data_IF_317924504258
#
_entry.id   IF_317924504258
#
_cell.length_a   1.000
_cell.length_b   1.000
_cell.length_c   1.000
_cell.angle_alpha   90.00
_cell.angle_beta   90.00
_cell.angle_gamma   90.00
#
_symmetry.space_group_name_H-M   'P 1'
#
loop_
_entity.id
_entity.type
_entity.pdbx_description
1 polymer ?
#
# COMPACT_ATOMS: atom_id res chain seq x y z
N UNK A 1 -44.97 -32.34 7.71
CA UNK A 1 -44.17 -32.01 8.94
C UNK A 1 -43.15 -30.97 8.37
N UNK A 2 -43.47 -29.96 7.86
CA UNK A 2 -43.21 -28.78 9.71
C UNK A 2 -42.33 -28.61 9.86
N UNK A 3 -41.89 -26.81 9.50
CA UNK A 3 -40.63 -26.13 9.49
C UNK A 3 -39.08 -26.29 9.56
N UNK A 4 -38.64 -25.61 8.53
CA UNK A 4 -38.80 -24.06 9.34
C UNK A 4 -37.23 -23.83 9.77
N UNK A 5 -36.68 -22.71 8.96
CA UNK A 5 -35.19 -21.75 9.34
C UNK A 5 -34.39 -21.51 8.54
N UNK A 6 -35.01 -20.40 7.56
CA UNK A 6 -34.78 -18.43 7.88
C UNK A 6 -33.09 -18.22 7.83
N UNK A 7 -32.49 -17.89 7.20
CA UNK A 7 -31.86 -16.61 7.14
C UNK A 7 -30.76 -16.25 8.12
N UNK A 8 -29.23 -16.54 7.94
CA UNK A 8 -28.38 -16.42 8.22
C UNK A 8 -27.72 -15.10 7.40
N UNK A 9 -28.66 -13.89 7.24
CA UNK A 9 -27.96 -12.52 7.44
C UNK A 9 -26.72 -12.76 7.91
N UNK A 10 -25.78 -12.41 6.63
CA UNK A 10 -24.70 -11.44 6.63
C UNK A 10 -24.35 -10.06 7.02
N UNK A 11 -24.51 -10.29 8.59
CA UNK A 11 -24.70 -8.84 9.30
C UNK A 11 -23.84 -8.04 8.61
N UNK A 12 -23.73 -6.83 8.18
CA UNK A 12 -22.95 -5.64 7.95
C UNK A 12 -22.49 -5.06 9.19
N UNK A 13 -22.57 -5.09 9.95
CA UNK A 13 -22.44 -4.54 11.43
C UNK A 13 -21.24 -4.77 12.50
N UNK A 14 -20.03 -5.29 11.93
CA UNK A 14 -18.82 -5.48 12.55
C UNK A 14 -17.95 -4.68 12.57
N UNK A 15 -18.30 -3.53 11.95
CA UNK A 15 -17.55 -1.91 12.45
C UNK A 15 -17.73 -1.36 13.84
N UNK A 16 -17.97 -2.09 14.52
CA UNK A 16 -18.47 -1.50 15.69
C UNK A 16 -17.18 -0.74 16.20
N UNK A 17 -16.47 -0.06 15.65
CA UNK A 17 -15.33 0.89 16.67
C UNK A 17 -15.48 2.20 16.00
N UNK A 18 -17.38 2.86 16.04
CA UNK A 18 -17.21 4.09 16.28
C UNK A 18 -18.04 4.33 17.81
N UNK A 19 -17.53 5.16 18.36
CA UNK A 19 -18.52 5.89 18.96
C UNK A 19 -19.23 6.85 18.97
N UNK A 20 -20.42 5.87 18.96
CA UNK A 20 -21.94 6.93 18.34
C UNK A 20 -22.14 7.57 19.91
N UNK A 21 -21.31 8.45 20.25
CA UNK A 21 -22.52 9.16 21.31
C UNK A 21 -22.31 10.67 20.74
N UNK A 22 -23.89 10.82 20.82
CA UNK A 22 -24.18 12.61 21.10
C UNK A 22 -23.87 13.20 20.17
N UNK A 23 -24.58 13.27 18.88
CA UNK A 23 -24.20 14.53 18.45
C UNK A 23 -25.64 14.74 17.09
N UNK A 24 -26.59 14.69 18.42
CA UNK A 24 -28.46 15.62 17.44
C UNK A 24 -28.36 15.95 18.41
N UNK A 25 -29.09 16.83 17.60
CA UNK A 25 -29.89 17.99 19.37
C UNK A 25 -28.65 18.85 19.61
N UNK A 26 -28.78 20.26 19.30
CA UNK A 26 -28.31 21.20 20.14
C UNK A 26 -27.59 22.77 19.60
N UNK A 27 -26.63 22.52 18.40
CA UNK A 27 -25.95 23.70 18.69
C UNK A 27 -26.06 24.27 17.03
N UNK A 28 -26.93 24.28 16.34
CA UNK A 28 -27.23 25.16 15.16
C UNK A 28 -27.28 26.55 15.15
N UNK A 29 -27.50 27.55 16.26
CA UNK A 29 -26.99 28.26 16.73
C UNK A 29 -25.88 29.17 17.04
N UNK A 30 -24.89 28.74 17.36
CA UNK A 30 -23.22 28.98 17.54
C UNK A 30 -22.48 28.89 16.17
N UNK A 31 -22.80 29.38 14.86
CA UNK A 31 -21.75 29.08 13.74
C UNK A 31 -21.86 31.24 13.76
N UNK A 32 -22.94 31.46 13.99
CA UNK A 32 -22.54 33.23 13.42
C UNK A 32 -21.22 34.18 14.42
N UNK A 33 -21.04 33.62 15.49
CA UNK A 33 -20.04 34.36 16.46
C UNK A 33 -18.37 34.07 16.52
N UNK A 34 -18.23 32.76 15.80
CA UNK A 34 -16.86 32.57 16.14
C UNK A 34 -16.14 32.97 15.15
N UNK A 35 -16.74 33.21 13.89
CA UNK A 35 -15.74 33.76 12.37
C UNK A 35 -14.99 34.83 12.75
N UNK A 36 -15.19 35.86 13.54
CA UNK A 36 -14.55 37.30 13.79
C UNK A 36 -13.04 36.91 13.89
N UNK A 37 -12.68 36.42 15.03
CA UNK A 37 -11.46 35.65 15.71
C UNK A 37 -10.59 34.66 15.37
N UNK A 38 -10.60 34.70 13.20
CA UNK A 38 -9.66 34.23 12.35
C UNK A 38 -8.82 35.33 12.18
N UNK A 39 -7.44 35.21 12.30
CA UNK A 39 -6.29 35.69 11.62
C UNK A 39 -5.60 35.62 12.58
N UNK A 40 -4.15 35.35 12.17
CA UNK A 40 -2.88 35.64 12.25
C UNK A 40 -1.99 34.87 13.89
N UNK A 41 -1.35 34.05 13.77
CA UNK A 41 -0.32 33.64 13.27
C UNK A 41 -0.28 31.39 13.26
N UNK A 42 -0.43 30.93 12.06
CA UNK A 42 0.57 29.74 12.44
C UNK A 42 1.46 29.58 10.74
N UNK A 43 2.21 30.49 11.12
CA UNK A 43 3.26 29.63 9.60
C UNK A 43 4.09 28.69 10.04
N UNK A 44 3.44 27.33 9.88
CA UNK A 44 3.89 26.38 9.90
C UNK A 44 4.46 25.71 8.44
N UNK A 45 6.14 26.56 8.57
CA UNK A 45 7.03 26.29 7.06
C UNK A 45 7.31 24.89 7.29
N UNK A 46 6.10 23.74 6.85
CA UNK A 46 6.64 22.34 6.37
C UNK A 46 7.87 22.32 5.47
N UNK A 47 9.40 22.49 6.32
CA UNK A 47 10.61 21.66 5.86
C UNK A 47 10.29 20.29 5.07
N UNK A 48 10.63 20.36 4.26
CA UNK A 48 10.98 18.83 3.61
C UNK A 48 10.69 17.71 3.57
N UNK A 49 9.72 17.42 2.42
CA UNK A 49 10.58 15.78 1.99
C UNK A 49 11.45 15.93 0.92
N UNK A 50 12.50 15.86 1.66
CA UNK A 50 13.83 15.68 0.61
C UNK A 50 12.73 14.49 -0.32
N UNK A 51 12.61 14.98 -1.67
CA UNK A 51 12.46 14.26 -2.67
C UNK A 51 13.53 13.16 -2.90
N UNK A 52 13.58 11.97 -1.99
CA UNK A 52 14.57 10.82 -2.81
C UNK A 52 14.38 10.67 -4.42
N UNK A 53 15.50 11.19 -4.16
CA UNK A 53 15.88 10.86 -5.94
C UNK A 53 16.22 9.51 -5.56
N UNK A 54 15.35 8.30 -6.22
CA UNK A 54 15.63 6.95 -6.31
C UNK A 54 16.72 7.02 -7.74
N UNK A 55 18.08 7.27 -7.25
CA UNK A 55 18.78 6.96 -8.32
C UNK A 55 18.93 6.05 -9.29
N UNK A 56 18.76 5.52 -10.11
CA UNK A 56 17.64 4.14 -11.07
C UNK A 56 18.90 3.16 -10.99
N UNK A 57 18.66 1.70 -10.17
CA UNK A 57 19.48 0.92 -10.25
C UNK A 57 19.93 0.30 -11.64
N UNK A 58 21.13 0.33 -11.07
CA UNK A 58 22.21 0.23 -12.41
C UNK A 58 22.51 -1.52 -12.40
N UNK A 59 21.54 -2.33 -13.19
CA UNK A 59 21.52 -4.02 -13.54
C UNK A 59 22.37 -4.32 -13.41
N UNK A 60 23.42 -4.12 -14.38
CA UNK A 60 24.88 -4.49 -14.88
C UNK A 60 25.80 -4.84 -13.76
N UNK A 61 25.88 -3.41 -12.80
CA UNK A 61 26.95 -3.40 -11.85
C UNK A 61 26.25 -3.85 -10.13
N UNK A 62 24.90 -3.68 -10.03
CA UNK A 62 24.00 -3.66 -8.76
C UNK A 62 23.41 -5.35 -8.59
N UNK A 63 22.58 -5.65 -10.01
CA UNK A 63 21.95 -6.79 -9.79
C UNK A 63 22.56 -8.68 -10.39
N UNK A 64 23.35 -7.87 -11.43
CA UNK A 64 24.49 -9.35 -11.85
C UNK A 64 25.26 -10.08 -10.88
N UNK A 65 26.02 -8.98 -10.31
CA UNK A 65 26.78 -10.07 -9.34
C UNK A 65 26.14 -10.70 -8.40
N UNK A 66 24.71 -10.45 -8.41
CA UNK A 66 23.92 -11.06 -7.35
C UNK A 66 23.38 -12.00 -8.05
N UNK A 67 23.23 -12.26 -8.78
CA UNK A 67 22.42 -13.52 -10.10
C UNK A 67 23.58 -14.34 -10.38
N UNK A 68 25.08 -13.63 -10.42
CA UNK A 68 25.85 -14.68 -10.61
C UNK A 68 26.27 -15.44 -9.71
N UNK A 69 26.18 -15.09 -8.26
CA UNK A 69 26.87 -15.54 -6.88
C UNK A 69 25.62 -17.03 -6.73
N UNK A 70 24.61 -16.23 -6.68
CA UNK A 70 23.11 -17.44 -5.96
C UNK A 70 22.50 -17.94 -7.08
N UNK A 71 22.34 -17.42 -8.41
CA UNK A 71 21.32 -18.30 -9.22
C UNK A 71 22.11 -18.65 -10.66
N UNK A 72 23.08 -18.01 -11.19
CA UNK A 72 24.10 -18.46 -12.29
C UNK A 72 24.27 -20.07 -12.21
N UNK A 73 24.70 -20.31 -11.34
CA UNK A 73 24.99 -21.95 -10.61
C UNK A 73 24.09 -22.61 -11.32
N UNK A 74 23.01 -22.86 -11.35
CA UNK A 74 21.50 -23.69 -11.25
C UNK A 74 20.36 -23.44 -12.69
N UNK A 75 20.62 -21.70 -13.00
CA UNK A 75 20.18 -20.94 -14.02
C UNK A 75 21.12 -20.00 -14.74
N UNK A 76 21.89 -20.56 -15.39
CA UNK A 76 23.03 -19.92 -15.88
C UNK A 76 23.32 -20.90 -17.18
N UNK A 77 24.20 -20.41 -18.00
CA UNK A 77 24.69 -20.99 -19.45
C UNK A 77 24.94 -22.14 -19.87
N UNK A 78 25.93 -22.72 -18.49
CA UNK A 78 25.74 -24.20 -17.99
C UNK A 78 25.04 -25.19 -17.89
N UNK A 79 24.14 -24.30 -17.36
CA UNK A 79 22.91 -25.62 -16.47
C UNK A 79 21.56 -24.82 -15.94
N UNK A 80 20.43 -24.93 -16.24
CA UNK A 80 19.03 -24.49 -16.59
C UNK A 80 18.37 -25.64 -15.95
N UNK A 81 18.19 -25.62 -14.68
CA UNK A 81 17.36 -26.64 -13.95
C UNK A 81 16.23 -26.05 -14.28
N UNK A 82 15.16 -26.97 -14.07
CA UNK A 82 13.60 -26.51 -14.30
C UNK A 82 13.53 -25.76 -15.72
N UNK A 83 14.50 -25.61 -16.79
CA UNK A 83 14.24 -24.66 -17.76
C UNK A 83 13.78 -23.52 -17.49
N UNK A 84 14.56 -23.07 -16.34
CA UNK A 84 14.92 -21.73 -16.30
C UNK A 84 15.81 -21.24 -16.48
N UNK A 85 16.08 -20.26 -17.40
CA UNK A 85 17.44 -19.15 -17.97
C UNK A 85 17.48 -17.48 -17.53
N UNK A 86 18.31 -17.64 -16.64
CA UNK A 86 18.70 -16.23 -15.47
C UNK A 86 19.48 -15.01 -16.51
N UNK A 87 20.58 -15.96 -17.03
CA UNK A 87 20.96 -15.29 -17.75
C UNK A 87 21.09 -14.22 -19.08
N UNK A 88 20.15 -14.70 -19.57
CA UNK A 88 19.46 -13.80 -20.68
C UNK A 88 18.56 -13.33 -20.60
N UNK A 89 17.52 -12.00 -20.63
CA UNK A 89 16.59 -11.15 -20.66
C UNK A 89 15.01 -12.26 -21.18
N UNK A 90 15.58 -12.67 -21.84
CA UNK A 90 14.18 -13.08 -22.76
C UNK A 90 13.59 -14.29 -21.72
N UNK A 91 14.93 -15.36 -21.36
CA UNK A 91 14.54 -16.60 -20.16
C UNK A 91 14.25 -16.09 -18.91
N UNK A 92 14.05 -14.58 -18.37
CA UNK A 92 13.98 -13.93 -17.24
C UNK A 92 13.08 -13.51 -17.41
N UNK A 93 11.95 -13.10 -18.48
CA UNK A 93 10.99 -12.71 -18.55
C UNK A 93 10.04 -12.97 -19.35
N UNK A 94 10.19 -14.41 -19.38
CA UNK A 94 9.33 -14.93 -20.17
C UNK A 94 7.52 -15.49 -19.54
N UNK A 95 6.70 -15.63 -19.93
CA UNK A 95 5.46 -15.43 -19.28
C UNK A 95 5.69 -17.33 -18.97
N UNK A 96 5.21 -17.86 -17.87
CA UNK A 96 5.51 -19.44 -17.35
C UNK A 96 3.71 -19.73 -17.65
#
# INVERSE_FOLDING_TARGET
>A
MRSSKTGSQRDPKRWQWFPSGSQRQGCRAFVAGAIVLLGVTVASAAENPATAVIAGVDFAKEIVPLLAKRCFACHGPTTQEGGLRLDERAGATAAL
#
